data_IF_332088949531
#
_entry.id   IF_332088949531
#
_cell.length_a   1.000
_cell.length_b   1.000
_cell.length_c   1.000
_cell.angle_alpha   90.00
_cell.angle_beta   90.00
_cell.angle_gamma   90.00
#
_symmetry.space_group_name_H-M   'P 1'
#
loop_
_entity.id
_entity.type
_entity.pdbx_description
1 polymer ?
#
# COMPACT_ATOMS: atom_id res chain seq x y z
N UNK A 1 -16.65 -10.17 -21.22
CA UNK A 1 -15.57 -10.15 -21.48
C UNK A 1 -15.00 -11.05 -19.94
N UNK A 2 -14.35 -11.79 -19.79
CA UNK A 2 -13.69 -12.72 -18.56
C UNK A 2 -12.36 -12.42 -18.37
N UNK A 3 -12.31 -10.71 -17.28
CA UNK A 3 -10.75 -10.82 -17.12
C UNK A 3 -10.69 -12.28 -15.81
N UNK A 4 -9.33 -12.97 -16.20
CA UNK A 4 -8.77 -14.10 -14.92
C UNK A 4 -7.95 -13.11 -14.07
N UNK A 5 -9.27 -13.12 -13.09
CA UNK A 5 -8.44 -11.78 -11.50
C UNK A 5 -7.24 -13.52 -11.16
N UNK A 6 -6.18 -12.96 -11.69
CA UNK A 6 -4.87 -13.72 -11.39
C UNK A 6 -3.88 -12.95 -10.11
N UNK A 7 -4.25 -11.26 -10.00
CA UNK A 7 -3.12 -10.61 -8.90
C UNK A 7 -3.80 -10.81 -7.62
N UNK A 8 -3.65 -11.24 -6.53
CA UNK A 8 -4.24 -11.10 -5.48
C UNK A 8 -3.87 -9.58 -5.32
N UNK A 9 -4.18 -8.47 -5.38
CA UNK A 9 -4.09 -6.96 -4.63
C UNK A 9 -4.49 -7.33 -3.40
N UNK A 10 -3.56 -7.03 -2.20
CA UNK A 10 -3.76 -7.19 -1.21
C UNK A 10 -4.07 -5.61 -0.55
N UNK A 11 -5.13 -5.33 -0.27
CA UNK A 11 -5.33 -3.91 -0.10
C UNK A 11 -5.57 -3.97 1.29
N UNK A 12 -4.53 -3.68 2.63
CA UNK A 12 -4.15 -3.34 3.88
C UNK A 12 -4.94 -2.22 4.08
N UNK A 13 -6.24 -1.68 4.71
CA UNK A 13 -6.74 -0.29 4.98
C UNK A 13 -5.65 -0.56 6.66
N UNK A 14 -4.98 0.36 6.73
CA UNK A 14 -4.71 0.47 8.29
C UNK A 14 -4.41 1.60 8.76
N UNK A 15 -5.63 1.40 9.97
CA UNK A 15 -5.68 2.91 10.64
C UNK A 15 -4.06 2.54 11.97
N UNK A 16 -3.39 3.75 11.59
CA UNK A 16 -2.04 3.80 12.41
C UNK A 16 -2.42 3.81 13.96
N UNK A 17 -3.67 4.48 14.32
CA UNK A 17 -3.91 4.71 15.54
C UNK A 17 -4.19 2.91 16.53
N UNK A 18 -4.89 2.07 15.58
CA UNK A 18 -5.24 0.72 15.91
C UNK A 18 -4.10 -0.11 15.94
N UNK A 19 -2.59 0.39 15.96
CA UNK A 19 -1.38 -0.62 15.64
C UNK A 19 -0.26 -0.23 17.27
N UNK A 20 -0.75 1.26 17.71
CA UNK A 20 0.29 1.84 18.44
C UNK A 20 -0.36 1.14 20.06
N UNK A 21 -1.23 0.70 19.93
CA UNK A 21 -2.00 -0.19 21.65
C UNK A 21 -1.86 -1.73 22.13
N UNK A 22 -0.91 -2.06 21.12
CA UNK A 22 -0.98 -3.53 21.60
C UNK A 22 0.30 -3.78 22.28
N UNK A 23 0.71 -3.01 23.16
CA UNK A 23 2.11 -2.92 24.39
C UNK A 23 1.61 -2.73 25.60
N UNK A 24 0.41 -2.87 26.17
CA UNK A 24 0.01 -2.52 27.03
C UNK A 24 -1.45 -3.26 26.92
N UNK A 25 -1.62 -4.28 28.18
CA UNK A 25 -2.77 -5.14 28.39
C UNK A 25 -3.64 -4.56 29.91
N UNK A 26 -4.34 -4.14 29.61
CA UNK A 26 -5.94 -4.44 30.35
C UNK A 26 -7.35 -3.09 30.22
N UNK A 27 -8.29 -3.34 29.70
CA UNK A 27 -9.24 -2.55 29.37
C UNK A 27 -10.25 -2.94 30.98
N UNK A 28 -10.72 -1.91 31.41
CA UNK A 28 -11.78 -2.19 32.42
C UNK A 28 -12.72 -2.69 31.92
N UNK A 29 -13.78 -4.20 32.68
CA UNK A 29 -14.91 -4.25 32.71
C UNK A 29 -16.05 -3.70 33.11
N UNK A 30 -16.76 -3.08 31.80
CA UNK A 30 -18.06 -2.73 32.58
C UNK A 30 -19.33 -3.60 32.39
N UNK A 31 -18.54 -4.24 34.07
CA UNK A 31 -20.31 -5.24 34.18
C UNK A 31 -21.74 -4.76 33.85
N UNK A 32 -22.12 -5.32 33.26
CA UNK A 32 -23.60 -5.47 33.36
C UNK A 32 -24.84 -5.48 32.38
N UNK A 33 -24.35 -6.82 31.59
CA UNK A 33 -25.98 -6.79 30.77
C UNK A 33 -26.03 -8.86 31.13
N UNK A 34 -26.39 -9.25 32.42
CA UNK A 34 -26.81 -10.62 32.21
C UNK A 34 -28.02 -10.81 31.12
N UNK A 35 -27.69 -12.13 30.61
CA UNK A 35 -29.02 -12.69 29.66
C UNK A 35 -29.44 -12.23 28.17
N UNK A 36 -28.29 -11.95 27.44
CA UNK A 36 -28.77 -12.60 25.99
C UNK A 36 -27.47 -13.55 25.64
N UNK A 37 -28.41 -14.83 25.62
CA UNK A 37 -27.90 -15.71 24.91
C UNK A 37 -27.72 -15.72 23.49
N UNK A 38 -26.40 -15.22 23.18
CA UNK A 38 -25.85 -14.46 21.73
C UNK A 38 -25.50 -15.52 20.96
N UNK A 39 -26.71 -16.46 20.69
CA UNK A 39 -26.67 -17.78 19.19
C UNK A 39 -26.72 -16.37 18.50
N UNK A 40 -25.88 -15.81 17.72
CA UNK A 40 -25.86 -14.97 16.76
C UNK A 40 -24.30 -14.82 16.34
N UNK A 41 -24.70 -16.34 14.82
CA UNK A 41 -23.61 -16.25 14.02
C UNK A 41 -23.90 -14.99 13.32
N UNK A 42 -23.07 -13.65 13.45
CA UNK A 42 -23.14 -12.30 12.40
C UNK A 42 -22.53 -13.41 11.41
N UNK A 43 -23.83 -12.84 10.30
CA UNK A 43 -23.49 -13.54 8.76
C UNK A 43 -22.45 -12.08 8.61
N UNK A 44 -20.79 -12.12 8.44
CA UNK A 44 -20.12 -11.74 7.86
C UNK A 44 -20.18 -11.47 6.51
N UNK A 45 -20.44 -9.68 6.10
CA UNK A 45 -20.70 -9.78 4.67
C UNK A 45 -19.30 -9.35 4.28
N UNK A 46 -19.19 -10.46 3.10
CA UNK A 46 -17.63 -10.36 2.02
C UNK A 46 -17.61 -8.97 1.19
N UNK A 47 -17.30 -8.03 1.24
CA UNK A 47 -17.41 -7.18 0.89
C UNK A 47 -16.55 -7.01 -0.76
N UNK A 48 -15.62 -8.02 -0.74
CA UNK A 48 -14.73 -9.23 -1.76
C UNK A 48 -15.68 -9.60 -2.98
N UNK A 49 -16.79 -10.12 -2.50
CA UNK A 49 -17.77 -11.30 -2.83
C UNK A 49 -18.71 -11.13 -3.08
N UNK A 50 -19.26 -10.86 -4.84
CA UNK A 50 -20.54 -10.26 -5.40
C UNK A 50 -20.48 -10.49 -6.64
N UNK A 51 -21.76 -9.65 -7.27
CA UNK A 51 -21.59 -9.40 -9.10
C UNK A 51 -21.55 -8.37 -9.12
N UNK A 52 -20.95 -7.57 -10.38
CA UNK A 52 -20.49 -6.55 -11.07
C UNK A 52 -22.24 -6.33 -11.12
N UNK A 53 -22.70 -5.29 -11.03
CA UNK A 53 -23.88 -4.62 -11.31
C UNK A 53 -24.47 -3.23 -11.60
N UNK A 54 -24.69 -2.65 -12.67
CA UNK A 54 -24.77 -1.53 -13.50
C UNK A 54 -25.25 -0.62 -12.61
N UNK A 55 -24.63 0.60 -12.23
CA UNK A 55 -25.38 1.23 -11.70
C UNK A 55 -25.18 2.78 -12.27
N UNK A 56 -26.57 3.53 -12.83
CA UNK A 56 -26.19 4.59 -13.65
C UNK A 56 -25.96 6.18 -13.19
N UNK A 57 -25.75 5.69 -11.51
CA UNK A 57 -26.01 7.48 -11.11
C UNK A 57 -24.95 7.57 -10.40
N UNK A 58 -24.10 8.96 -10.07
CA UNK A 58 -22.79 9.26 -9.56
C UNK A 58 -22.53 8.87 -8.71
N UNK A 59 -21.11 8.57 -7.91
CA UNK A 59 -20.90 8.44 -6.85
C UNK A 59 -21.15 8.78 -5.79
N UNK A 60 -21.66 7.73 -4.32
CA UNK A 60 -22.38 7.70 -3.69
C UNK A 60 -22.20 8.93 -2.58
N UNK A 61 -20.72 9.64 -2.44
CA UNK A 61 -20.37 10.10 -0.90
C UNK A 61 -20.59 12.08 -0.90
N UNK A 62 -20.69 12.34 0.23
CA UNK A 62 -21.30 13.85 0.54
C UNK A 62 -20.03 13.84 1.55
N UNK A 63 -20.25 15.67 1.93
CA UNK A 63 -19.47 16.44 2.35
C UNK A 63 -19.28 16.13 3.42
N UNK A 64 -19.83 15.20 4.56
CA UNK A 64 -19.90 15.34 6.21
C UNK A 64 -18.45 14.62 6.77
N UNK A 65 -17.72 16.02 6.63
CA UNK A 65 -16.33 15.73 7.55
C UNK A 65 -15.31 14.30 7.45
N UNK A 66 -14.63 15.12 6.44
CA UNK A 66 -13.55 13.75 6.19
C UNK A 66 -12.02 14.73 6.47
N UNK A 67 -11.93 14.63 8.01
CA UNK A 67 -10.06 15.16 8.32
C UNK A 67 -9.21 14.22 8.20
N UNK A 68 -8.80 13.77 7.46
CA UNK A 68 -7.98 12.45 6.84
C UNK A 68 -6.89 12.31 6.20
N UNK A 69 -5.74 12.44 6.44
CA UNK A 69 -4.85 12.05 5.52
C UNK A 69 -4.58 10.94 4.81
N UNK A 70 -4.79 10.50 3.57
CA UNK A 70 -5.15 9.05 3.14
C UNK A 70 -3.24 8.98 1.87
N UNK A 71 -2.26 8.16 2.71
CA UNK A 71 -1.94 7.64 1.42
C UNK A 71 -1.71 6.87 0.86
N UNK A 72 -1.62 6.50 -0.70
CA UNK A 72 -1.39 5.27 -1.06
C UNK A 72 0.20 4.83 -1.53
N UNK A 73 0.26 3.95 -0.89
CA UNK A 73 1.54 3.30 -0.88
C UNK A 73 2.12 2.36 -1.92
N UNK A 74 3.40 1.99 -3.02
CA UNK A 74 2.67 0.83 -3.62
C UNK A 74 3.77 1.60 -4.93
N UNK A 75 2.67 0.82 -6.11
CA UNK A 75 3.07 0.71 -7.08
C UNK A 75 2.53 1.64 -8.23
N UNK A 76 2.38 1.52 -9.85
CA UNK A 76 1.32 2.31 -10.54
C UNK A 76 -0.06 1.70 -10.36
N UNK A 77 -0.26 0.36 -9.66
CA UNK A 77 -1.86 0.11 -9.44
C UNK A 77 -2.32 1.10 -8.51
N UNK A 78 -1.45 0.95 -7.37
CA UNK A 78 -2.00 2.18 -6.53
C UNK A 78 -2.19 3.40 -6.35
N UNK A 79 -1.09 3.85 -7.54
CA UNK A 79 -1.11 5.35 -8.05
C UNK A 79 -2.54 5.32 -8.90
N UNK A 80 -2.71 4.47 -9.89
CA UNK A 80 -4.08 4.93 -10.47
C UNK A 80 -4.79 4.82 -9.64
N UNK A 81 -5.19 3.56 -8.33
CA UNK A 81 -6.35 3.82 -7.53
C UNK A 81 -6.71 5.27 -6.74
N UNK A 82 -5.46 5.97 -6.51
CA UNK A 82 -5.34 7.05 -5.93
C UNK A 82 -5.91 8.15 -6.63
N UNK A 83 -5.45 8.29 -7.95
CA UNK A 83 -5.59 8.90 -9.49
C UNK A 83 -7.28 9.11 -9.75
N UNK A 84 -8.21 7.73 -9.67
CA UNK A 84 -9.61 7.17 -9.41
C UNK A 84 -10.06 7.85 -8.67
N UNK A 85 -9.78 7.82 -7.41
CA UNK A 85 -10.13 8.56 -6.14
C UNK A 85 -9.79 10.63 -6.57
N UNK A 86 -8.89 11.11 -6.70
CA UNK A 86 -8.70 12.13 -7.39
C UNK A 86 -9.72 12.45 -8.39
N UNK A 87 -10.06 11.88 -9.37
CA UNK A 87 -11.03 12.58 -10.39
C UNK A 87 -12.30 12.17 -10.08
N UNK A 88 -12.89 11.14 -9.02
CA UNK A 88 -14.06 11.29 -8.57
C UNK A 88 -13.88 12.95 -7.64
N UNK A 89 -13.57 12.92 -6.83
CA UNK A 89 -13.48 13.87 -5.84
C UNK A 89 -13.42 15.30 -6.49
N UNK A 90 -12.83 15.55 -8.08
CA UNK A 90 -12.68 16.92 -8.57
C UNK A 90 -13.80 17.39 -9.06
N UNK A 91 -15.22 16.24 -8.99
CA UNK A 91 -16.88 16.88 -9.09
C UNK A 91 -17.12 17.12 -8.21
N UNK A 92 -16.61 17.67 -7.00
CA UNK A 92 -17.17 18.18 -5.79
C UNK A 92 -15.78 19.19 -5.25
N UNK A 93 -14.85 19.47 -5.44
CA UNK A 93 -14.04 20.31 -4.54
C UNK A 93 -12.29 19.77 -5.61
N UNK A 94 -11.76 20.61 -5.95
CA UNK A 94 -10.58 21.33 -6.72
C UNK A 94 -9.59 20.84 -5.48
N UNK A 95 -8.25 19.90 -5.55
CA UNK A 95 -7.04 19.49 -4.95
C UNK A 95 -6.36 21.00 -5.75
N UNK A 96 -5.96 21.44 -4.57
CA UNK A 96 -4.22 21.95 -4.83
C UNK A 96 -2.91 21.04 -4.66
N UNK A 97 -1.99 20.76 -5.83
CA UNK A 97 -0.69 19.68 -5.92
C UNK A 97 0.06 20.96 -4.88
N UNK A 98 0.45 20.02 -3.66
CA UNK A 98 1.33 20.74 -2.67
C UNK A 98 2.71 20.02 -2.32
N UNK A 99 2.50 18.74 -3.36
CA UNK A 99 3.71 17.86 -3.20
C UNK A 99 5.49 18.43 -3.37
N UNK A 100 5.23 19.64 -3.83
CA UNK A 100 6.75 20.45 -4.04
C UNK A 100 7.06 20.87 -2.11
N UNK A 101 6.29 21.05 -1.28
CA UNK A 101 6.31 21.34 0.14
C UNK A 101 6.97 19.98 0.88
N UNK A 102 6.89 19.43 0.55
CA UNK A 102 7.39 18.07 1.19
C UNK A 102 8.30 16.77 0.13
N UNK A 103 8.41 16.92 -1.04
CA UNK A 103 9.36 16.11 -1.83
C UNK A 103 10.27 17.13 -3.10
N UNK A 104 11.31 16.97 -3.14
CA UNK A 104 11.95 17.34 -4.65
C UNK A 104 11.67 16.45 -5.48
N UNK A 105 11.12 14.99 -4.93
CA UNK A 105 10.82 14.00 -6.22
C UNK A 105 9.32 13.86 -6.38
N UNK A 106 8.44 15.19 -7.41
CA UNK A 106 7.37 14.91 -7.19
C UNK A 106 7.11 14.04 -8.71
N UNK A 107 7.87 13.53 -9.09
CA UNK A 107 7.59 12.23 -10.05
C UNK A 107 6.94 11.11 -9.20
N UNK A 108 7.23 11.08 -8.40
CA UNK A 108 7.23 9.90 -7.62
C UNK A 108 6.67 9.89 -6.54
N UNK A 109 6.72 11.46 -5.74
CA UNK A 109 5.61 11.39 -4.53
C UNK A 109 4.84 12.37 -4.34
N UNK A 110 3.96 12.00 -4.55
CA UNK A 110 2.46 13.22 -4.60
C UNK A 110 1.77 13.78 -3.54
N UNK A 111 1.12 14.80 -3.39
CA UNK A 111 0.56 15.32 -2.28
C UNK A 111 -0.55 16.60 -2.92
N UNK A 112 -2.18 15.70 -2.74
CA UNK A 112 -3.08 17.01 -3.40
C UNK A 112 -3.79 17.22 -1.84
N UNK A 113 -4.18 18.36 -1.65
CA UNK A 113 -5.06 19.33 -0.83
C UNK A 113 -6.12 19.79 -1.10
N UNK A 114 -7.62 19.29 -0.67
CA UNK A 114 -8.71 19.73 -0.12
C UNK A 114 -8.88 20.61 0.59
N UNK A 115 -8.97 21.75 0.16
CA UNK A 115 -8.98 23.10 1.30
C UNK A 115 -10.52 23.00 2.24
N UNK A 116 -11.39 22.57 0.65
CA UNK A 116 -12.72 22.41 1.75
C UNK A 116 -13.45 21.70 2.56
N UNK A 117 -12.78 20.59 2.39
CA UNK A 117 -12.55 19.46 3.64
C UNK A 117 -11.38 18.81 4.35
N UNK A 118 -10.42 19.81 4.27
CA UNK A 118 -9.63 20.09 5.06
C UNK A 118 -8.45 18.22 4.97
N UNK A 119 -9.20 17.88 3.34
CA UNK A 119 -8.53 16.88 3.41
C UNK A 119 -7.27 16.44 2.67
N UNK A 120 -6.49 15.34 2.72
CA UNK A 120 -4.96 15.03 1.86
C UNK A 120 -4.90 13.87 1.35
N UNK A 121 -4.65 13.39 -0.32
CA UNK A 121 -4.61 12.34 -0.70
C UNK A 121 -3.01 12.31 -0.71
N UNK A 122 -2.27 11.57 -0.72
CA UNK A 122 -1.22 11.00 -0.65
C UNK A 122 -0.96 10.09 -1.83
N UNK A 123 0.16 9.99 -2.53
CA UNK A 123 1.32 8.45 -3.37
C UNK A 123 2.61 8.82 -3.01
N UNK A 124 3.02 7.29 -2.17
CA UNK A 124 4.18 7.36 -2.09
C UNK A 124 4.61 6.27 -2.76
N UNK A 125 5.61 6.39 -3.85
CA UNK A 125 6.10 5.62 -4.82
C UNK A 125 6.49 4.63 -3.51
N UNK A 126 6.85 3.39 -3.72
CA UNK A 126 7.56 2.42 -3.15
C UNK A 126 6.98 0.53 -3.72
N UNK A 127 7.47 0.33 -5.11
CA UNK A 127 7.09 -0.92 -5.45
C UNK A 127 7.10 -2.26 -4.99
N UNK A 128 8.29 -2.26 -4.01
CA UNK A 128 8.59 -3.31 -3.34
C UNK A 128 9.16 -3.10 -1.66
N UNK A 129 8.67 -1.74 -1.56
CA UNK A 129 8.42 -1.27 0.13
C UNK A 129 10.07 -1.75 0.50
N UNK A 130 10.70 -2.43 -0.13
CA UNK A 130 12.43 -2.29 0.75
C UNK A 130 12.67 -1.51 -0.23
N UNK A 131 14.54 -1.47 0.28
CA UNK A 131 15.22 -0.72 -1.00
C UNK A 131 15.67 -1.76 -2.06
N UNK A 132 15.22 -0.55 -3.38
CA UNK A 132 15.51 -1.45 -4.21
C UNK A 132 16.32 -0.49 -4.82
N UNK A 133 17.38 -1.25 -5.86
CA UNK A 133 18.68 -0.03 -6.86
C UNK A 133 18.72 -0.97 -8.22
N UNK A 134 18.97 -0.35 -8.98
CA UNK A 134 19.39 -1.13 -10.40
C UNK A 134 20.65 -1.86 -10.00
N UNK A 135 20.63 -2.91 -10.89
CA UNK A 135 21.74 -4.29 -10.52
C UNK A 135 22.98 -3.64 -11.57
N UNK A 136 22.45 -2.96 -12.73
CA UNK A 136 23.38 -2.64 -13.38
C UNK A 136 24.02 -0.99 -13.21
N UNK A 137 24.87 -0.63 -12.84
CA UNK A 137 25.77 0.31 -12.65
C UNK A 137 25.37 2.01 -13.82
N UNK A 138 25.17 1.14 -14.91
CA UNK A 138 25.07 2.56 -15.94
C UNK A 138 23.87 1.94 -16.64
N UNK A 139 23.04 1.16 -15.71
CA UNK A 139 21.25 0.89 -16.34
C UNK A 139 20.49 2.40 -15.95
N UNK A 140 19.52 2.08 -16.55
CA UNK A 140 18.51 3.05 -16.24
C UNK A 140 17.09 2.14 -16.89
N UNK A 141 17.47 1.11 -17.23
CA UNK A 141 16.89 0.77 -18.26
C UNK A 141 15.33 -0.09 -18.25
N UNK A 142 14.32 0.45 -18.35
CA UNK A 142 13.15 -0.22 -17.85
C UNK A 142 12.78 -1.56 -17.68
N UNK A 143 13.61 -2.60 -17.85
CA UNK A 143 14.00 -3.85 -18.26
C UNK A 143 15.18 -4.50 -17.12
N UNK A 144 15.52 -3.35 -16.61
CA UNK A 144 17.14 -3.63 -15.86
C UNK A 144 16.23 -4.67 -14.69
N UNK A 145 17.27 -5.61 -14.43
CA UNK A 145 16.88 -6.54 -12.65
C UNK A 145 17.63 -5.49 -11.77
N UNK A 146 16.35 -6.10 -10.86
CA UNK A 146 16.60 -4.23 -9.59
C UNK A 146 17.39 -5.64 -8.42
N UNK A 147 17.78 -4.89 -7.62
CA UNK A 147 18.52 -5.49 -6.24
C UNK A 147 17.66 -5.06 -5.46
N UNK A 148 16.92 -5.82 -4.63
CA UNK A 148 15.84 -5.88 -3.19
C UNK A 148 16.69 -6.16 -1.84
N UNK A 149 17.14 -4.95 -1.14
CA UNK A 149 17.75 -5.45 0.20
C UNK A 149 16.26 -5.78 1.51
N UNK A 150 16.53 -7.00 1.33
CA UNK A 150 14.85 -7.61 2.01
C UNK A 150 15.03 -7.20 3.57
N UNK A 151 16.32 -6.66 4.20
CA UNK A 151 16.19 -6.33 5.32
C UNK A 151 16.62 -4.90 5.60
N UNK A 152 16.11 -4.08 4.76
CA UNK A 152 16.21 -2.19 4.46
C UNK A 152 14.73 -1.95 3.97
N UNK A 153 13.91 -1.10 5.05
CA UNK A 153 12.74 -0.64 4.47
C UNK A 153 13.26 0.50 3.43
N UNK A 154 12.92 0.71 2.23
CA UNK A 154 12.51 1.87 1.89
C UNK A 154 12.35 3.33 2.26
N UNK A 155 13.27 3.61 2.75
CA UNK A 155 13.04 5.06 3.30
C UNK A 155 12.68 6.16 2.97
N UNK A 156 12.59 6.29 1.36
CA UNK A 156 11.69 7.33 0.51
C UNK A 156 10.21 7.60 0.94
N UNK A 157 9.60 5.93 1.63
CA UNK A 157 8.11 6.21 1.88
C UNK A 157 8.07 5.51 3.60
N UNK A 158 9.45 5.42 4.08
CA UNK A 158 8.83 4.87 5.40
C UNK A 158 9.19 6.20 6.15
N UNK A 159 10.07 7.27 6.16
CA UNK A 159 10.64 8.44 6.64
C UNK A 159 8.94 9.62 6.40
N UNK A 160 7.53 9.18 5.64
CA UNK A 160 6.56 9.89 5.39
C UNK A 160 5.22 9.80 5.79
N UNK A 161 5.47 7.72 6.01
CA UNK A 161 3.93 7.17 6.23
C UNK A 161 3.78 7.68 7.63
N UNK A 162 4.16 7.84 8.84
CA UNK A 162 3.49 8.43 10.01
C UNK A 162 2.93 10.03 10.16
N UNK A 163 3.09 10.79 8.75
CA UNK A 163 2.24 11.83 8.61
C UNK A 163 1.17 11.83 8.28
N UNK A 164 0.30 10.23 7.89
CA UNK A 164 -0.47 10.14 7.00
C UNK A 164 -1.36 9.09 8.05
N UNK A 165 -3.15 9.47 8.36
CA UNK A 165 -3.83 8.71 9.01
C UNK A 165 -4.23 7.78 8.55
N UNK A 166 -4.37 6.88 7.56
CA UNK A 166 -4.69 6.00 6.59
C UNK A 166 -3.80 5.62 5.67
N UNK A 167 -3.00 4.83 5.73
CA UNK A 167 -2.12 3.76 4.53
C UNK A 167 -2.76 3.05 4.18
N UNK A 168 -2.82 3.00 2.66
CA UNK A 168 -3.47 2.41 1.86
C UNK A 168 -2.05 1.42 0.51
N UNK A 169 -1.90 0.12 1.22
CA UNK A 169 -0.75 -0.82 0.43
C UNK A 169 -1.15 -1.40 -1.14
N UNK A 170 -0.29 -0.96 -1.72
CA UNK A 170 -0.69 -2.09 -3.48
C UNK A 170 0.66 -2.45 -3.69
N UNK A 171 0.88 -3.35 -3.84
CA UNK A 171 2.13 -3.58 -4.13
C UNK A 171 1.99 -5.29 -4.57
N UNK A 172 2.49 -6.28 -6.33
CA UNK A 172 2.39 -7.32 -6.32
C UNK A 172 3.30 -7.70 -7.64
N UNK A 173 2.82 -6.85 -8.83
CA UNK A 173 2.90 -7.18 -9.80
C UNK A 173 4.73 -7.05 -10.36
N UNK A 174 5.29 -6.19 -9.50
CA UNK A 174 6.67 -5.97 -9.51
C UNK A 174 7.55 -6.86 -9.00
N UNK A 175 6.88 -8.13 -8.08
CA UNK A 175 7.83 -9.04 -7.36
C UNK A 175 7.96 -10.12 -8.51
N UNK A 176 7.27 -10.36 -9.58
CA UNK A 176 7.03 -11.28 -11.08
C UNK A 176 7.97 -10.78 -11.49
N UNK A 177 8.64 -9.92 -11.99
CA UNK A 177 9.95 -9.33 -12.78
C UNK A 177 11.06 -10.21 -12.07
N UNK A 178 12.55 -10.35 -13.17
CA UNK A 178 13.97 -10.63 -12.71
C UNK A 178 14.46 -9.71 -11.65
N UNK A 179 14.59 -10.46 -10.58
CA UNK A 179 15.08 -9.32 -9.21
C UNK A 179 16.16 -10.55 -8.48
N UNK A 180 17.08 -9.53 -7.95
CA UNK A 180 18.51 -10.17 -7.33
C UNK A 180 17.89 -9.46 -5.91
N UNK A 181 17.74 -10.62 -4.52
CA UNK A 181 17.62 -10.60 -3.40
C UNK A 181 18.83 -10.33 -3.20
N UNK A 182 18.89 -9.27 -1.77
CA UNK A 182 20.11 -9.16 -0.81
C UNK A 182 20.12 -9.23 0.74
N UNK A 183 20.44 -9.62 1.40
CA UNK A 183 20.46 -9.01 2.78
C UNK A 183 21.85 -8.98 3.23
N UNK A 184 22.32 -8.07 4.47
CA UNK A 184 23.17 -7.33 4.81
C UNK A 184 23.94 -7.36 3.62
N UNK A 185 24.49 -6.75 2.42
CA UNK A 185 24.44 -6.42 0.99
C UNK A 185 25.34 -7.38 0.86
N UNK A 186 24.40 -8.79 1.05
CA UNK A 186 25.07 -9.83 0.65
C UNK A 186 24.27 -10.59 -0.78
N UNK A 187 24.39 -11.28 -1.74
CA UNK A 187 23.18 -11.92 -2.79
C UNK A 187 23.06 -13.51 -2.34
N UNK A 188 21.92 -13.46 -1.60
CA UNK A 188 21.53 -14.88 -1.07
C UNK A 188 20.09 -15.22 -1.86
N UNK A 189 19.97 -14.71 -3.19
CA UNK A 189 18.96 -15.78 -4.15
C UNK A 189 18.52 -14.25 -5.06
N UNK A 190 17.74 -15.32 -6.04
CA UNK A 190 17.00 -14.36 -7.12
C UNK A 190 15.59 -14.70 -7.42
N UNK A 191 14.47 -14.12 -8.27
CA UNK A 191 13.57 -14.76 -9.20
C UNK A 191 14.52 -14.19 -10.78
N UNK A 192 14.13 -15.56 -11.08
CA UNK A 192 14.05 -15.28 -12.89
C UNK A 192 15.05 -14.47 -13.51
N UNK A 193 16.48 -14.55 -12.37
CA UNK A 193 17.91 -13.89 -13.20
C UNK A 193 18.79 -14.50 -14.29
N UNK A 194 18.19 -16.05 -14.27
CA UNK A 194 19.09 -16.63 -15.52
C UNK A 194 20.32 -16.81 -14.97
N UNK A 195 20.71 -16.77 -13.64
CA UNK A 195 22.02 -16.95 -13.50
C UNK A 195 22.71 -18.52 -12.61
N UNK A 196 23.68 -18.82 -13.61
CA UNK A 196 23.82 -20.42 -12.73
C UNK A 196 24.26 -20.76 -11.33
N UNK A 197 24.77 -19.85 -10.98
CA UNK A 197 25.14 -19.85 -9.13
C UNK A 197 24.15 -19.10 -8.29
N UNK A 198 23.22 -18.53 -9.03
CA UNK A 198 22.54 -18.26 -7.87
C UNK A 198 21.33 -18.91 -7.55
N UNK A 199 20.95 -19.60 -6.39
CA UNK A 199 19.46 -19.97 -6.37
C UNK A 199 18.56 -19.02 -6.41
N UNK A 200 17.61 -19.63 -7.30
CA UNK A 200 16.07 -18.53 -7.49
C UNK A 200 15.40 -19.52 -6.39
N UNK A 201 14.79 -18.59 -5.65
CA UNK A 201 13.80 -18.75 -4.66
C UNK A 201 12.20 -17.85 -5.19
N UNK A 202 12.47 -17.78 -6.45
CA UNK A 202 11.01 -17.44 -6.92
C UNK A 202 10.56 -16.03 -6.69
N UNK A 203 9.12 -15.58 -7.01
CA UNK A 203 8.64 -14.13 -6.53
C UNK A 203 8.20 -14.18 -5.22
N UNK A 204 7.92 -15.23 -4.89
CA UNK A 204 6.69 -15.45 -3.26
C UNK A 204 8.03 -15.07 -2.35
N UNK A 205 9.01 -15.46 -2.53
CA UNK A 205 9.99 -15.33 -1.43
C UNK A 205 10.50 -13.71 -1.03
N UNK A 206 10.67 -12.99 -2.19
CA UNK A 206 10.92 -11.82 -1.97
C UNK A 206 9.45 -11.28 -1.49
N UNK A 207 8.37 -11.17 -2.29
CA UNK A 207 7.66 -10.82 -2.08
C UNK A 207 7.22 -11.23 0.03
N UNK A 208 7.14 -12.23 0.30
CA UNK A 208 6.80 -12.84 1.61
C UNK A 208 7.77 -12.07 2.63
N UNK A 209 9.09 -11.68 2.52
CA UNK A 209 10.02 -10.95 3.11
C UNK A 209 9.71 -9.15 3.55
N UNK A 210 9.70 -8.96 2.15
CA UNK A 210 9.51 -6.95 2.25
C UNK A 210 8.28 -6.78 2.88
N UNK A 211 7.38 -7.54 2.63
CA UNK A 211 5.93 -7.36 3.30
C UNK A 211 6.05 -7.93 4.74
N UNK A 212 6.73 -8.76 5.76
CA UNK A 212 7.10 -8.89 6.58
C UNK A 212 7.65 -7.94 7.25
N UNK A 213 8.79 -7.61 7.16
CA UNK A 213 9.91 -5.96 7.04
C UNK A 213 8.65 -4.87 7.48
N UNK A 214 8.17 -4.79 5.98
CA UNK A 214 7.02 -3.65 5.90
C UNK A 214 5.79 -3.30 7.39
N UNK A 215 5.81 -5.01 7.56
CA UNK A 215 4.63 -4.70 8.55
C UNK A 215 5.19 -4.62 10.08
N UNK A 216 6.12 -4.70 10.22
CA UNK A 216 7.44 -4.63 11.24
C UNK A 216 7.57 -3.06 11.65
N UNK A 217 7.42 -2.56 10.34
CA UNK A 217 7.43 -1.22 10.40
C UNK A 217 5.96 -0.30 10.89
N UNK A 218 4.86 -0.78 10.82
CA UNK A 218 3.73 -0.39 11.14
C UNK A 218 3.26 -1.00 12.13
#
# INVERSE_FOLDING_TARGET
MRFPMGSSMLLLMLPLSLMRNSHESSSPVLSSVSNLNITETEKRCDIFSGKWIPHPEGPYYNNETCNLIIAFVGDSVGRNQMRSLLCLLNHVSQPEDISHRYSSDVAYFKRYFYADYNFTLGNLWSPYFVRANDADQNGHSYNSIMKLHLDEVDEAWASQVESFDIVIISAGHWFFRPVLYYENNQLVGCNKCGMENVTDFGHYYGYKKAFRLHLELL
#
